data_IF_507673331750
#
_entry.id   IF_507673331750
#
_cell.length_a   1.000
_cell.length_b   1.000
_cell.length_c   1.000
_cell.angle_alpha   90.00
_cell.angle_beta   90.00
_cell.angle_gamma   90.00
#
_symmetry.space_group_name_H-M   'P 1'
#
loop_
_entity.id
_entity.type
_entity.pdbx_description
1 polymer ?
#
# COMPACT_ATOMS: atom_id res chain seq x y z
N UNK A 1 1.21 -29.97 -2.22
CA UNK A 1 2.15 -28.25 -1.85
C UNK A 1 2.40 -27.78 -2.92
N UNK A 2 2.21 -27.44 -3.64
CA UNK A 2 2.92 -25.88 -4.70
C UNK A 2 3.72 -25.57 -3.41
N UNK A 3 4.94 -25.87 -3.77
CA UNK A 3 6.34 -24.80 -2.69
C UNK A 3 6.26 -23.29 -3.68
N UNK A 4 5.83 -22.60 -2.79
CA UNK A 4 5.64 -20.97 -2.80
C UNK A 4 7.29 -20.85 -2.77
N UNK A 5 7.96 -20.93 -3.77
CA UNK A 5 9.07 -20.06 -3.70
C UNK A 5 9.35 -18.87 -3.60
N UNK A 6 10.01 -18.38 -2.21
CA UNK A 6 10.03 -17.04 -2.13
C UNK A 6 11.62 -17.28 -1.70
N UNK A 7 12.18 -15.69 -2.43
CA UNK A 7 13.63 -15.61 -2.27
C UNK A 7 13.74 -14.57 -1.81
N UNK A 8 15.36 -14.36 -1.40
CA UNK A 8 16.29 -12.70 -1.33
C UNK A 8 15.53 -11.76 -2.10
N UNK A 9 15.49 -11.76 -3.66
CA UNK A 9 15.33 -10.77 -4.38
C UNK A 9 13.73 -10.27 -3.81
N UNK A 10 12.76 -11.05 -3.71
CA UNK A 10 11.54 -11.00 -3.79
C UNK A 10 11.02 -10.09 -2.35
N UNK A 11 11.70 -10.59 -1.24
CA UNK A 11 11.67 -9.73 -0.25
C UNK A 11 12.59 -8.31 -0.45
N UNK A 12 13.27 -8.07 -1.10
CA UNK A 12 13.99 -6.56 -1.70
C UNK A 12 13.24 -6.31 -2.09
N UNK A 13 12.31 -7.01 -3.48
CA UNK A 13 11.70 -6.27 -4.16
C UNK A 13 10.09 -5.40 -3.37
N UNK A 14 9.54 -6.19 -2.39
CA UNK A 14 8.67 -5.85 -1.49
C UNK A 14 8.88 -4.95 -0.68
N UNK A 15 10.35 -5.30 -0.32
CA UNK A 15 10.76 -3.71 1.07
C UNK A 15 10.63 -2.49 -0.05
N UNK A 16 11.18 -2.76 -1.46
CA UNK A 16 11.47 -1.07 -2.10
C UNK A 16 9.81 -0.64 -2.39
N UNK A 17 8.95 -1.78 -3.12
CA UNK A 17 7.81 -0.65 -2.87
C UNK A 17 7.42 -0.32 -1.77
N UNK A 18 7.43 -1.19 -0.37
CA UNK A 18 6.82 -0.52 0.72
C UNK A 18 8.07 0.48 1.56
N UNK A 19 8.79 0.90 0.53
CA UNK A 19 9.76 2.37 1.11
C UNK A 19 10.43 1.75 2.32
N UNK A 20 10.53 0.44 2.52
CA UNK A 20 11.70 -0.18 3.86
C UNK A 20 12.94 -0.45 2.97
N UNK A 21 13.80 -0.22 4.27
CA UNK A 21 15.23 -0.27 4.31
C UNK A 21 15.31 -1.38 5.16
N UNK A 22 15.98 -2.23 4.73
CA UNK A 22 16.13 -3.06 5.53
C UNK A 22 17.75 -3.94 5.86
N UNK A 23 18.30 -4.23 7.28
CA UNK A 23 19.40 -4.14 7.49
C UNK A 23 19.67 -5.89 6.81
N UNK A 24 21.06 -6.63 6.62
CA UNK A 24 21.05 -8.06 6.37
C UNK A 24 20.41 -8.89 7.47
N UNK A 25 20.36 -8.24 8.82
CA UNK A 25 20.23 -9.62 9.64
C UNK A 25 18.65 -9.42 9.79
N UNK A 26 17.87 -8.60 9.23
CA UNK A 26 16.76 -8.55 9.06
C UNK A 26 16.09 -9.24 8.25
N UNK A 27 16.70 -8.97 6.77
CA UNK A 27 16.67 -9.58 5.52
C UNK A 27 16.44 -11.02 5.78
N UNK A 28 17.53 -11.86 6.69
CA UNK A 28 17.30 -13.09 6.75
C UNK A 28 16.41 -13.93 7.63
N UNK A 29 16.09 -12.90 8.53
CA UNK A 29 14.81 -13.21 9.62
C UNK A 29 13.60 -12.89 8.96
N UNK A 30 13.21 -11.92 8.28
CA UNK A 30 11.74 -11.58 7.22
C UNK A 30 11.68 -12.68 6.20
N UNK A 31 12.81 -13.13 5.39
CA UNK A 31 12.92 -14.32 4.36
C UNK A 31 12.23 -15.56 5.17
N UNK A 32 12.40 -15.87 6.75
CA UNK A 32 12.04 -16.91 7.03
C UNK A 32 10.27 -16.71 7.39
N UNK A 33 10.29 -15.45 8.41
CA UNK A 33 8.61 -15.56 8.37
C UNK A 33 8.17 -14.84 7.25
N UNK A 34 8.40 -14.62 6.46
CA UNK A 34 7.65 -14.49 4.91
C UNK A 34 7.28 -15.70 4.71
N UNK A 35 8.42 -16.70 4.39
CA UNK A 35 7.75 -18.28 3.82
C UNK A 35 6.96 -18.61 4.97
N UNK A 36 7.05 -18.34 6.34
CA UNK A 36 5.96 -18.84 7.24
C UNK A 36 4.38 -18.79 6.76
N UNK A 37 4.37 -17.17 6.77
CA UNK A 37 3.31 -16.32 6.51
C UNK A 37 2.35 -17.52 5.16
N UNK A 38 2.97 -17.10 4.41
CA UNK A 38 3.10 -17.46 2.77
C UNK A 38 2.43 -18.78 2.63
N UNK A 39 2.89 -19.93 3.64
CA UNK A 39 2.91 -20.95 3.99
C UNK A 39 1.43 -21.37 4.70
N UNK A 40 1.12 -20.36 5.72
CA UNK A 40 -0.07 -20.28 6.03
C UNK A 40 -1.34 -19.92 5.43
N UNK A 41 -0.90 -18.71 4.77
CA UNK A 41 -1.88 -18.11 3.66
C UNK A 41 -2.26 -18.94 2.90
N UNK A 42 -1.09 -20.34 2.01
CA UNK A 42 -1.35 -21.17 1.26
C UNK A 42 -2.83 -22.07 1.06
N UNK A 43 -2.81 -22.25 2.62
CA UNK A 43 -3.77 -23.68 3.02
C UNK A 43 -5.12 -23.25 2.85
N UNK A 44 -5.90 -21.67 2.93
CA UNK A 44 -6.69 -20.63 1.85
C UNK A 44 -6.80 -21.33 0.48
N UNK A 45 -5.95 -21.10 -0.19
CA UNK A 45 -6.45 -22.01 -1.70
C UNK A 45 -6.58 -23.79 -1.70
N UNK A 46 -6.07 -24.33 -0.70
CA UNK A 46 -6.75 -25.74 -0.51
C UNK A 46 -8.03 -25.75 -0.30
N UNK A 47 -8.33 -25.44 1.03
CA UNK A 47 -10.12 -25.15 1.01
C UNK A 47 -10.74 -24.52 0.79
N UNK A 48 -10.48 -23.17 -0.50
CA UNK A 48 -10.74 -22.87 -1.09
C UNK A 48 -10.93 -23.06 -3.15
N UNK A 49 -11.52 -24.63 -2.73
CA UNK A 49 -11.84 -25.52 -4.04
C UNK A 49 -12.98 -25.21 -5.19
N UNK A 50 -13.58 -24.18 -5.08
CA UNK A 50 -14.99 -23.47 -5.67
C UNK A 50 -15.09 -22.26 -6.04
N UNK A 51 -16.38 -22.13 -7.22
CA UNK A 51 -16.41 -20.88 -7.32
C UNK A 51 -17.32 -20.38 -6.31
N UNK A 52 -16.27 -19.72 -5.38
CA UNK A 52 -16.03 -18.67 -4.36
C UNK A 52 -16.37 -17.43 -5.29
N UNK A 53 -16.92 -16.92 -5.88
CA UNK A 53 -17.58 -15.60 -6.50
C UNK A 53 -16.47 -14.80 -5.27
N UNK A 54 -15.67 -14.47 -5.52
CA UNK A 54 -14.29 -13.44 -4.34
C UNK A 54 -15.34 -12.53 -3.69
N UNK A 55 -15.05 -12.81 -2.53
CA UNK A 55 -15.32 -11.85 -1.43
C UNK A 55 -15.10 -10.46 -2.18
N UNK A 56 -14.88 -9.67 -3.13
CA UNK A 56 -15.15 -8.27 -3.60
C UNK A 56 -15.70 -8.93 -5.49
N UNK A 57 -16.12 -9.80 -5.82
CA UNK A 57 -16.82 -10.21 -7.07
C UNK A 57 -18.14 -11.30 -6.89
N UNK A 58 -19.32 -10.78 -7.30
CA UNK A 58 -20.62 -11.83 -7.52
C UNK A 58 -21.27 -11.72 -6.05
N UNK A 59 -20.49 -12.76 -5.10
CA UNK A 59 -21.21 -13.31 -3.73
C UNK A 59 -21.09 -11.48 -2.54
N UNK A 60 -20.57 -10.79 -2.67
CA UNK A 60 -20.23 -9.29 -1.90
C UNK A 60 -21.14 -8.78 -2.68
N UNK A 61 -21.89 -8.60 -3.89
CA UNK A 61 -23.51 -7.99 -4.76
C UNK A 61 -24.73 -8.27 -3.91
N UNK A 62 -24.83 -9.86 -3.55
CA UNK A 62 -25.72 -10.00 -3.03
C UNK A 62 -26.28 -8.83 -2.20
N UNK A 63 -25.82 -8.48 -1.00
CA UNK A 63 -26.15 -8.11 0.27
C UNK A 63 -26.08 -6.18 -0.19
N UNK A 64 -25.26 -5.70 -1.68
CA UNK A 64 -25.03 -4.60 -1.60
C UNK A 64 -26.01 -4.19 -2.78
N UNK A 65 -26.34 -5.08 -3.57
CA UNK A 65 -27.08 -4.81 -5.03
C UNK A 65 -28.31 -4.21 -4.51
N UNK A 66 -28.86 -4.01 -4.13
CA UNK A 66 -30.41 -3.36 -3.65
C UNK A 66 -30.12 -1.61 -3.36
N UNK A 67 -29.09 -1.07 -2.51
CA UNK A 67 -28.62 0.23 -1.82
C UNK A 67 -27.40 0.76 -2.29
N UNK A 68 -26.39 0.20 -3.45
CA UNK A 68 -25.19 1.18 -3.43
C UNK A 68 -24.67 1.23 -5.21
N UNK A 69 -25.70 0.69 -5.78
CA UNK A 69 -25.57 1.39 -7.63
C UNK A 69 -26.03 2.80 -7.78
N UNK A 70 -25.30 3.59 -6.63
CA UNK A 70 -26.02 5.18 -7.43
C UNK A 70 -24.59 6.07 -6.71
N UNK A 71 -24.16 6.71 -8.13
CA UNK A 71 -23.52 7.62 -7.70
C UNK A 71 -23.57 8.64 -6.64
N UNK A 72 -22.52 8.63 -5.51
CA UNK A 72 -23.06 9.29 -4.29
C UNK A 72 -22.21 10.64 -4.86
N UNK A 73 -22.49 11.46 -5.90
CA UNK A 73 -21.81 12.78 -5.44
C UNK A 73 -21.99 14.14 -4.74
N UNK A 74 -21.29 14.74 -4.11
CA UNK A 74 -20.40 15.47 -3.39
C UNK A 74 -21.22 17.01 -4.31
N UNK A 75 -22.08 17.92 -4.03
CA UNK A 75 -22.26 19.21 -4.14
C UNK A 75 -20.77 20.38 -4.45
N UNK A 76 -20.93 20.90 -5.51
CA UNK A 76 -19.42 21.99 -5.50
C UNK A 76 -19.42 23.64 -4.77
N UNK A 77 -19.53 22.91 -4.12
CA UNK A 77 -19.30 23.90 -2.94
C UNK A 77 -17.93 24.49 -2.26
N UNK A 78 -17.93 25.51 -1.88
CA UNK A 78 -16.32 26.38 -1.55
C UNK A 78 -16.73 25.98 -0.14
N UNK A 79 -16.04 25.38 0.51
CA UNK A 79 -16.26 25.40 2.04
C UNK A 79 -15.20 26.24 3.15
N UNK A 80 -14.12 25.93 2.00
CA UNK A 80 -12.57 26.80 3.31
C UNK A 80 -12.26 27.68 2.55
N UNK A 81 -11.65 29.09 2.83
CA UNK A 81 -10.75 30.17 2.51
C UNK A 81 -9.51 29.72 1.87
N UNK A 82 -9.21 30.57 1.20
CA UNK A 82 -7.40 30.27 1.01
C UNK A 82 -6.56 30.47 1.93
N UNK A 83 -5.75 29.50 2.74
CA UNK A 83 -5.06 29.67 4.12
C UNK A 83 -5.60 29.46 5.04
N UNK A 84 -6.52 29.33 5.42
CA UNK A 84 -7.52 28.84 6.42
C UNK A 84 -6.87 28.00 7.40
N UNK A 85 -5.97 27.27 6.88
CA UNK A 85 -5.62 26.03 7.80
C UNK A 85 -4.13 25.81 7.47
N UNK A 86 -3.48 26.92 7.26
CA UNK A 86 -2.12 26.38 6.43
C UNK A 86 -1.25 26.32 8.05
N UNK A 87 -1.50 27.49 8.78
CA UNK A 87 -0.26 27.32 9.89
C UNK A 87 -0.96 26.19 10.81
N UNK A 88 -1.90 25.39 11.20
CA UNK A 88 -2.43 24.21 11.46
C UNK A 88 -1.94 23.00 10.70
N UNK A 89 -1.96 23.09 9.53
CA UNK A 89 -1.20 22.06 8.68
C UNK A 89 0.02 21.87 8.90
N UNK A 90 0.73 23.17 9.02
CA UNK A 90 2.33 22.86 9.25
C UNK A 90 3.07 22.58 10.30
N UNK A 91 2.30 23.39 11.59
CA UNK A 91 2.54 22.71 12.74
C UNK A 91 3.20 20.94 12.63
N UNK A 92 2.42 20.23 12.48
CA UNK A 92 2.91 19.01 11.90
C UNK A 92 3.83 18.53 11.12
N UNK A 93 4.40 19.85 10.18
CA UNK A 93 5.36 19.05 9.02
C UNK A 93 6.93 19.12 10.01
N UNK A 94 7.45 18.04 9.94
CA UNK A 94 9.16 18.00 10.20
C UNK A 94 9.75 19.10 9.84
N UNK A 95 9.80 19.58 9.00
CA UNK A 95 10.69 20.67 8.23
C UNK A 95 9.91 21.65 7.38
N UNK A 96 9.85 23.06 7.27
CA UNK A 96 9.23 23.74 6.86
C UNK A 96 9.89 25.19 6.36
N UNK A 97 9.65 25.38 4.96
CA UNK A 97 10.19 26.72 4.26
C UNK A 97 9.02 27.43 4.13
N UNK A 98 9.13 28.54 4.89
CA UNK A 98 7.24 29.23 4.73
C UNK A 98 6.40 28.47 4.66
N UNK A 99 5.46 28.48 3.48
CA UNK A 99 4.32 27.97 3.40
C UNK A 99 4.23 26.59 3.03
N UNK A 100 5.37 25.66 3.09
CA UNK A 100 5.77 24.44 2.28
C UNK A 100 6.93 23.68 2.87
N UNK A 101 5.85 22.34 2.91
CA UNK A 101 7.00 21.64 3.72
C UNK A 101 7.94 21.03 2.76
N UNK A 102 9.04 21.18 3.37
CA UNK A 102 10.70 20.84 3.03
C UNK A 102 11.04 19.55 2.71
N UNK A 103 11.25 19.18 1.90
CA UNK A 103 11.64 17.81 1.11
C UNK A 103 13.05 17.81 0.69
N UNK A 104 13.62 16.52 0.69
CA UNK A 104 14.64 16.66 -0.39
C UNK A 104 14.52 16.33 -1.71
N UNK A 105 14.98 16.94 -2.31
CA UNK A 105 14.88 17.28 -3.96
C UNK A 105 14.71 15.60 -5.07
N UNK A 106 13.85 15.21 -5.31
CA UNK A 106 13.22 14.22 -5.87
C UNK A 106 14.11 13.89 -7.43
N UNK A 107 14.75 14.86 -7.94
CA UNK A 107 15.31 14.21 -9.24
C UNK A 107 16.45 13.72 -9.40
N UNK A 108 17.25 13.89 -8.09
CA UNK A 108 18.61 12.79 -8.26
C UNK A 108 18.88 11.53 -8.63
N UNK A 109 17.57 10.93 -8.06
CA UNK A 109 17.86 9.59 -7.79
C UNK A 109 17.97 8.69 -8.67
N UNK A 110 17.60 9.52 -10.06
CA UNK A 110 17.16 8.55 -11.47
C UNK A 110 18.66 8.74 -12.67
N UNK A 111 19.66 9.01 -11.73
CA UNK A 111 21.13 9.72 -13.17
C UNK A 111 21.52 8.12 -13.24
N UNK A 112 21.50 7.11 -12.41
CA UNK A 112 22.39 5.97 -12.62
C UNK A 112 22.07 4.55 -12.44
N UNK A 113 20.71 4.65 -13.66
CA UNK A 113 20.33 3.46 -14.43
C UNK A 113 20.59 3.30 -15.77
N UNK A 114 21.78 4.06 -16.12
CA UNK A 114 22.12 3.61 -17.67
C UNK A 114 23.55 4.22 -17.76
N UNK A 115 24.02 2.42 -17.77
CA UNK A 115 25.28 2.22 -18.06
C UNK A 115 26.04 1.36 -17.97
#
# INVERSE_FOLDING_TARGET
MSKIEFTKEDLENVAMLSRLSLTEEEKEKFLVEMKDILEYVGQVSEMASGKVEASGGENYGKQFIDSVNKNTTREDNVLNEANEYTEALLENAPIRNGDYVEVSKVLDKYKNKEK
#
